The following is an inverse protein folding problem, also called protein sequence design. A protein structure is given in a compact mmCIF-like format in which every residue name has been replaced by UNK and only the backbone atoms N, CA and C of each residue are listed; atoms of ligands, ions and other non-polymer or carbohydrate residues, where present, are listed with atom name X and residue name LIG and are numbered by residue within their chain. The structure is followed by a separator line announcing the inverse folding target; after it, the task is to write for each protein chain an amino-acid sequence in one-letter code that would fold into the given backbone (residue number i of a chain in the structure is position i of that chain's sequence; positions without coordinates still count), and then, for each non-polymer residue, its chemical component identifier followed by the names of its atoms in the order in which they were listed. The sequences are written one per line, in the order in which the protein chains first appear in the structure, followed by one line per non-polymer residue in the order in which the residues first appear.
data_IF_929678554077
#
_entry.id   IF_929678554077
#
_cell.length_a   1.000
_cell.length_b   1.000
_cell.length_c   1.000
_cell.angle_alpha   90.00
_cell.angle_beta   90.00
_cell.angle_gamma   90.00
#
_symmetry.space_group_name_H-M   'P 1'
#
loop_
_entity.id
_entity.type
_entity.pdbx_description
1 polymer ?
#
# COMPACT_ATOMS: atom_id res chain seq x y z
N UNK A 1 -7.14 8.44 17.09
CA UNK A 1 -6.86 8.17 16.15
C UNK A 1 -8.33 6.48 16.04
N UNK A 2 -9.13 6.45 15.35
CA UNK A 2 -10.04 5.86 15.48
C UNK A 2 -9.52 4.38 14.87
N UNK A 3 -9.57 3.14 15.37
CA UNK A 3 -8.76 1.86 15.87
C UNK A 3 -9.68 2.04 13.99
N UNK A 4 -9.21 0.87 13.02
CA UNK A 4 -9.75 0.36 11.93
C UNK A 4 -10.25 -0.70 11.96
N UNK A 5 -11.73 -0.67 12.14
CA UNK A 5 -12.21 -2.18 12.22
C UNK A 5 -12.15 -3.12 11.16
N UNK A 6 -11.87 -2.77 10.02
CA UNK A 6 -12.08 -3.47 9.28
C UNK A 6 -10.43 -3.46 8.47
N UNK A 7 -9.60 -4.37 8.48
CA UNK A 7 -8.81 -3.97 7.80
C UNK A 7 -8.70 -4.18 5.95
N UNK A 8 -7.84 -3.19 5.47
CA UNK A 8 -8.32 -3.46 4.15
C UNK A 8 -7.64 -4.79 3.39
N UNK A 9 -8.24 -5.40 2.32
CA UNK A 9 -7.51 -6.70 1.94
C UNK A 9 -6.81 -6.18 0.88
N UNK A 10 -5.51 -7.18 1.06
CA UNK A 10 -4.28 -6.72 0.24
C UNK A 10 -3.91 -7.48 -0.91
N UNK A 11 -3.49 -7.04 -2.03
CA UNK A 11 -2.97 -8.42 -2.57
C UNK A 11 -1.57 -7.93 -3.38
N UNK A 12 -0.87 -8.71 -3.09
CA UNK A 12 1.19 -9.00 -3.60
C UNK A 12 1.26 -9.62 -4.51
N UNK A 13 0.97 -8.99 -5.78
CA UNK A 13 1.53 -9.78 -7.43
C UNK A 13 2.64 -11.06 -7.35
N UNK A 14 2.99 -11.34 -7.98
CA UNK A 14 3.94 -12.08 -8.18
C UNK A 14 4.95 -10.81 -8.94
N UNK A 15 6.43 -11.28 -8.60
CA UNK A 15 6.96 -10.14 -9.41
C UNK A 15 6.85 -9.58 -11.09
N UNK A 16 7.65 -8.55 -10.98
CA UNK A 16 7.32 -8.04 -12.07
C UNK A 16 6.31 -7.40 -12.29
N UNK A 17 5.57 -7.33 -12.65
CA UNK A 17 4.52 -6.96 -13.21
C UNK A 17 4.05 -5.90 -12.47
N UNK A 18 3.77 -4.88 -13.18
CA UNK A 18 2.66 -3.68 -12.72
C UNK A 18 1.50 -3.90 -12.84
N UNK A 19 0.48 -3.76 -11.37
CA UNK A 19 -0.56 -4.19 -12.08
C UNK A 19 -1.35 -2.56 -13.03
N UNK A 20 -1.96 -2.66 -13.84
CA UNK A 20 -1.78 -1.19 -14.66
C UNK A 20 -3.26 -1.74 -15.39
N UNK A 21 -3.62 -2.35 -15.36
CA UNK A 21 -4.91 -3.08 -16.52
C UNK A 21 -6.44 -2.90 -15.36
N UNK A 22 -7.05 -1.93 -15.94
CA UNK A 22 -8.22 -1.71 -15.24
C UNK A 22 -9.31 -3.32 -15.15
N UNK A 23 -8.93 -4.05 -15.67
CA UNK A 23 -9.38 -5.07 -15.96
C UNK A 23 -9.04 -5.98 -14.70
N UNK A 24 -7.99 -6.20 -14.52
CA UNK A 24 -7.34 -6.63 -13.89
C UNK A 24 -6.90 -6.13 -12.47
N UNK A 25 -7.42 -5.18 -12.16
CA UNK A 25 -7.96 -4.17 -11.31
C UNK A 25 -9.47 -4.28 -10.17
N UNK A 26 -10.07 -4.32 -11.38
CA UNK A 26 -11.51 -5.10 -11.10
C UNK A 26 -11.72 -6.82 -10.42
N UNK A 27 -10.93 -7.45 -11.82
CA UNK A 27 -11.01 -8.91 -10.92
C UNK A 27 -10.08 -8.49 -9.58
N UNK A 28 -9.40 -8.13 -9.31
CA UNK A 28 -8.61 -8.40 -7.89
C UNK A 28 -9.62 -7.96 -6.97
N UNK A 29 -10.82 -7.36 -6.96
CA UNK A 29 -11.62 -6.93 -6.02
C UNK A 29 -12.85 -7.90 -5.75
N UNK A 30 -13.00 -8.40 -7.06
CA UNK A 30 -14.09 -9.36 -7.58
C UNK A 30 -14.10 -10.55 -6.81
N UNK A 31 -12.70 -11.13 -7.50
CA UNK A 31 -12.45 -12.37 -6.58
C UNK A 31 -11.99 -12.52 -5.29
N UNK A 32 -10.80 -11.39 -4.85
CA UNK A 32 -10.09 -11.86 -3.59
C UNK A 32 -10.61 -10.42 -2.48
N UNK A 33 -11.60 -9.28 -2.91
CA UNK A 33 -11.87 -8.51 -2.42
C UNK A 33 -10.71 -7.97 -1.93
N UNK A 34 -9.78 -7.76 -2.87
CA UNK A 34 -8.88 -6.44 -3.00
C UNK A 34 -9.35 -5.44 -2.41
N UNK A 35 -9.04 -4.13 -1.84
CA UNK A 35 -9.20 -2.75 -1.90
C UNK A 35 -7.90 -2.06 -2.03
N UNK A 36 -6.92 -2.66 -1.82
CA UNK A 36 -5.98 -2.26 -2.54
C UNK A 36 -4.88 -3.02 -2.95
N UNK A 37 -3.61 -2.55 -3.92
CA UNK A 37 -2.62 -3.91 -4.62
C UNK A 37 -1.13 -2.84 -4.48
N UNK A 38 -0.23 -3.60 -4.19
CA UNK A 38 0.75 -3.23 -3.42
C UNK A 38 2.35 -4.30 -4.19
N UNK A 39 3.33 -3.78 -4.06
CA UNK A 39 3.92 -5.22 -4.53
C UNK A 39 4.88 -5.23 -3.27
N UNK A 40 5.61 -4.52 -2.14
CA UNK A 40 6.54 -4.35 -1.32
C UNK A 40 6.08 -4.84 -0.11
N UNK A 41 4.97 -4.82 0.61
CA UNK A 41 4.73 -5.22 2.02
C UNK A 41 4.45 -6.64 2.54
N UNK A 42 4.61 -7.43 1.47
CA UNK A 42 4.65 -8.99 1.84
C UNK A 42 5.93 -9.31 2.62
N UNK A 43 6.75 -8.74 1.63
CA UNK A 43 8.18 -9.14 1.87
C UNK A 43 8.54 -8.91 3.42
N UNK A 44 8.29 -7.52 3.52
CA UNK A 44 8.87 -6.46 4.71
C UNK A 44 7.58 -7.30 5.79
N UNK A 45 6.58 -7.30 5.57
CA UNK A 45 5.68 -7.51 6.86
C UNK A 45 6.61 -9.43 7.10
N UNK A 46 7.09 -10.16 6.65
CA UNK A 46 7.14 -11.70 6.33
C UNK A 46 8.32 -11.43 7.26
N UNK A 47 9.61 -10.55 6.71
CA UNK A 47 10.71 -10.08 7.57
C UNK A 47 10.53 -9.60 9.14
N UNK A 48 9.65 -8.67 8.78
CA UNK A 48 9.66 -8.12 10.86
C UNK A 48 8.81 -9.42 11.45
N UNK A 49 7.87 -10.25 10.70
CA UNK A 49 7.15 -11.17 12.27
C UNK A 49 8.35 -12.12 11.94
N UNK A 50 9.26 -12.65 10.77
CA UNK A 50 9.76 -13.84 11.66
C UNK A 50 11.23 -13.37 12.52
N UNK A 51 11.38 -12.02 12.78
CA UNK A 51 12.37 -11.73 13.48
C UNK A 51 11.43 -10.84 14.58
N UNK A 52 10.35 -11.12 14.95
CA UNK A 52 9.23 -10.46 16.20
C UNK A 52 9.80 -8.78 16.23
N UNK A 53 9.81 -8.30 14.72
CA UNK A 53 9.80 -6.26 14.98
C UNK A 53 8.50 -6.10 14.51
N UNK A 54 8.10 -5.10 15.54
CA UNK A 54 6.35 -5.06 14.92
C UNK A 54 6.44 -3.69 13.48
N UNK A 55 5.82 -4.31 13.07
CA UNK A 55 5.54 -3.15 11.41
C UNK A 55 4.51 -2.48 11.52
N UNK A 56 4.58 -1.13 11.34
CA UNK A 56 3.48 -0.57 10.93
C UNK A 56 3.29 -0.21 9.01
N UNK A 57 3.05 0.05 8.46
CA UNK A 57 3.14 0.12 6.86
C UNK A 57 1.93 1.36 7.13
N UNK A 58 2.77 2.05 5.90
CA UNK A 58 2.19 3.83 5.69
C UNK A 58 1.66 3.88 3.84
N UNK A 59 0.83 3.60 3.51
CA UNK A 59 0.45 3.10 2.12
C UNK A 59 -0.22 4.91 1.37
N UNK A 60 0.18 5.34 0.43
CA UNK A 60 -0.84 6.05 -0.20
C UNK A 60 -0.90 5.60 -1.30
N UNK A 61 -2.24 5.59 -1.82
CA UNK A 61 -2.87 5.51 -3.19
C UNK A 61 -2.17 6.26 -4.68
N UNK A 62 -1.40 5.80 -5.77
CA UNK A 62 -0.48 6.62 -6.69
C UNK A 62 -1.61 6.62 -7.69
N UNK A 63 -2.29 5.37 -7.81
CA UNK A 63 -2.99 5.26 -9.33
C UNK A 63 -4.02 4.38 -8.98
N UNK A 64 -5.31 4.67 -9.34
CA UNK A 64 -6.69 4.22 -8.90
C UNK A 64 -6.92 3.11 -10.55
N UNK A 65 -8.15 2.45 -10.46
CA UNK A 65 -8.37 1.33 -11.30
C UNK A 65 -8.43 2.08 -12.60
N UNK A 66 -8.69 3.10 -13.33
CA UNK A 66 -8.85 3.64 -14.68
C UNK A 66 -6.94 4.23 -14.58
N UNK A 67 -6.38 5.31 -13.26
CA UNK A 67 -5.27 5.77 -13.82
C UNK A 67 -4.16 5.03 -14.34
N UNK A 68 -3.87 3.71 -13.73
CA UNK A 68 -2.45 2.96 -14.35
C UNK A 68 -0.96 3.69 -14.06
N UNK A 69 -0.26 2.82 -15.41
CA UNK A 69 1.00 3.53 -15.28
C UNK A 69 1.08 5.08 -15.58
N UNK A 70 0.37 6.00 -16.09
CA UNK A 70 0.45 6.57 -16.65
C UNK A 70 -0.18 8.31 -14.95
N UNK A 71 -1.38 7.86 -14.44
CA UNK A 71 -1.20 8.40 -13.07
C UNK A 71 -0.41 8.02 -12.37
N UNK A 72 0.48 6.89 -12.23
CA UNK A 72 1.21 6.73 -11.36
C UNK A 72 2.04 7.18 -11.51
N UNK A 73 3.07 7.37 -12.64
CA UNK A 73 4.32 8.37 -13.06
C UNK A 73 4.27 10.12 -12.59
N UNK A 74 2.94 10.38 -12.79
CA UNK A 74 2.51 11.66 -12.31
C UNK A 74 2.11 11.62 -10.81
N UNK A 75 1.64 10.89 -10.41
CA UNK A 75 1.70 10.86 -8.53
C UNK A 75 2.46 10.41 -7.66
N UNK A 76 3.29 10.01 -8.24
CA UNK A 76 4.59 9.08 -7.26
C UNK A 76 5.40 9.93 -6.12
N UNK A 77 5.59 11.20 -6.80
CA UNK A 77 6.52 12.22 -5.84
C UNK A 77 5.49 12.76 -4.79
N UNK A 78 3.87 12.87 -5.24
CA UNK A 78 3.34 13.26 -4.46
C UNK A 78 2.87 12.17 -3.21
N UNK A 79 2.79 11.38 -4.00
CA UNK A 79 2.47 10.51 -2.75
C UNK A 79 3.75 9.74 -1.64
N UNK A 80 4.86 9.84 -2.27
CA UNK A 80 6.34 9.52 -1.38
C UNK A 80 6.05 10.68 -0.77
N UNK A 81 5.59 11.99 -0.85
CA UNK A 81 5.68 13.17 0.60
C UNK A 81 4.48 13.26 1.33
N UNK A 82 3.44 12.79 0.92
CA UNK A 82 2.54 12.63 1.54
C UNK A 82 2.89 11.39 2.32
N UNK A 83 3.33 10.29 2.60
CA UNK A 83 3.65 8.89 3.09
C UNK A 83 4.90 9.73 4.26
N UNK A 84 5.91 10.40 3.75
CA UNK A 84 6.83 10.46 4.85
C UNK A 84 6.41 11.49 5.24
N UNK A 85 5.49 12.46 4.85
CA UNK A 85 4.81 13.63 6.13
C UNK A 85 4.00 12.92 7.04
N UNK A 86 3.09 11.78 7.08
CA UNK A 86 2.54 10.88 8.06
C UNK A 86 3.35 10.41 8.75
N UNK A 87 4.80 9.78 8.07
CA UNK A 87 5.10 8.68 8.76
C UNK A 87 6.32 10.07 10.04
N UNK A 88 6.49 10.81 9.74
CA UNK A 88 7.32 11.91 10.50
C UNK A 88 6.36 12.12 11.63
N UNK A 89 5.38 11.98 11.30
CA UNK A 89 4.21 12.56 12.41
C UNK A 89 3.85 11.65 13.72
N UNK A 90 3.99 9.85 13.04
CA UNK A 90 3.67 8.75 13.60
C UNK A 90 5.13 9.06 14.89
N UNK A 91 6.45 9.10 14.17
CA UNK A 91 7.48 8.62 14.67
C UNK A 91 7.63 9.92 16.23
N UNK A 92 6.97 10.75 15.99
CA UNK A 92 7.15 12.25 16.55
C UNK A 92 6.27 11.46 17.51
N UNK A 93 4.97 11.11 17.58
CA UNK A 93 3.88 10.74 18.36
C UNK A 93 4.20 9.13 19.53
N UNK A 94 5.41 8.34 18.36
CA UNK A 94 6.14 7.40 19.90
C UNK A 94 6.96 7.99 20.58
N UNK A 95 7.58 9.16 20.47
CA UNK A 95 8.30 10.04 21.26
C UNK A 95 8.05 11.17 21.93
N UNK A 96 6.57 11.00 22.04
CA UNK A 96 6.44 12.16 22.97
C UNK A 96 5.81 11.55 23.75
#
# INVERSE_FOLDING_TARGET
LRPNRRSSALYAPPAXXXVDDPAKKRALHADFNADICEMEAAAILLTCNRNRVPCLMIKAVSDAIEGGCEEFTAQVDRSAAICLEVAHRVIEKLHS
#
